data_IF_067740724205
#
_entry.id   IF_067740724205
#
_cell.length_a   1.000
_cell.length_b   1.000
_cell.length_c   1.000
_cell.angle_alpha   90.00
_cell.angle_beta   90.00
_cell.angle_gamma   90.00
#
_symmetry.space_group_name_H-M   'P 1'
#
loop_
_entity.id
_entity.type
_entity.pdbx_description
1 polymer ?
#
# COMPACT_ATOMS: atom_id res chain seq x y z
N UNK A 1 0.68 -39.11 -51.66
CA UNK A 1 -0.05 -38.29 -50.17
C UNK A 1 0.90 -37.38 -49.22
N UNK A 2 1.08 -35.92 -49.92
CA UNK A 2 2.11 -35.22 -49.28
C UNK A 2 1.71 -34.52 -48.52
N UNK A 3 2.10 -34.47 -47.32
CA UNK A 3 1.35 -33.40 -46.21
C UNK A 3 2.01 -32.02 -46.23
N UNK A 4 1.41 -30.88 -46.54
CA UNK A 4 1.62 -29.69 -46.50
C UNK A 4 2.29 -29.20 -44.94
N UNK A 5 3.48 -28.27 -44.97
CA UNK A 5 4.05 -27.60 -43.70
C UNK A 5 3.18 -25.95 -43.79
N UNK A 6 1.98 -26.08 -43.47
CA UNK A 6 1.53 -24.53 -42.99
C UNK A 6 2.99 -24.12 -42.45
N UNK A 7 3.45 -23.22 -42.92
CA UNK A 7 4.76 -22.10 -42.02
C UNK A 7 3.50 -21.00 -41.21
N UNK A 8 3.86 -21.11 -39.97
CA UNK A 8 2.98 -19.71 -39.73
C UNK A 8 3.68 -18.62 -39.56
N UNK A 9 2.81 -17.57 -40.94
CA UNK A 9 3.25 -16.26 -40.99
C UNK A 9 3.35 -15.45 -39.78
N UNK A 10 4.02 -14.81 -38.81
CA UNK A 10 4.33 -13.79 -38.01
C UNK A 10 3.12 -12.63 -38.91
N UNK A 11 2.30 -11.95 -38.12
CA UNK A 11 1.78 -10.31 -38.21
C UNK A 11 2.54 -9.84 -37.94
N UNK A 12 2.83 -8.43 -38.70
CA UNK A 12 3.32 -7.29 -37.93
C UNK A 12 2.32 -6.61 -37.42
N UNK A 13 2.39 -6.67 -36.36
CA UNK A 13 1.16 -5.69 -35.41
C UNK A 13 2.17 -4.77 -35.42
N UNK A 14 2.54 -3.32 -35.71
CA UNK A 14 1.92 -2.08 -35.27
C UNK A 14 0.86 -2.14 -34.12
N UNK A 15 1.34 -2.51 -32.80
CA UNK A 15 0.54 -1.55 -31.29
C UNK A 15 1.00 -1.21 -30.63
N UNK A 16 0.48 0.08 -30.34
CA UNK A 16 0.73 0.67 -28.56
C UNK A 16 2.19 1.09 -28.18
N UNK A 17 2.45 2.25 -28.60
CA UNK A 17 3.33 2.96 -27.75
C UNK A 17 2.59 2.92 -26.28
N UNK A 18 3.19 1.56 -25.27
CA UNK A 18 2.69 1.61 -23.83
C UNK A 18 3.96 2.27 -22.95
N UNK A 19 3.49 3.36 -22.60
CA UNK A 19 4.87 4.40 -22.04
C UNK A 19 5.24 3.12 -21.00
N UNK A 20 6.27 2.43 -21.27
CA UNK A 20 7.16 1.80 -20.44
C UNK A 20 7.73 2.33 -20.06
N UNK A 21 7.78 3.13 -18.69
CA UNK A 21 8.70 3.71 -17.93
C UNK A 21 10.12 2.51 -17.81
N UNK A 22 10.84 2.94 -18.26
CA UNK A 22 12.42 1.95 -18.65
C UNK A 22 12.94 2.41 -17.32
N UNK A 23 12.96 1.69 -16.01
CA UNK A 23 13.93 2.32 -15.46
C UNK A 23 14.95 1.38 -15.85
N UNK A 24 16.10 1.94 -15.69
CA UNK A 24 17.41 1.40 -16.28
C UNK A 24 17.84 0.30 -15.49
N UNK A 25 18.51 -0.54 -15.80
CA UNK A 25 19.55 -1.98 -15.59
C UNK A 25 19.74 -1.17 -14.28
N UNK A 26 20.01 -1.97 -13.26
CA UNK A 26 20.90 -1.66 -12.05
C UNK A 26 22.09 -3.02 -12.58
N UNK A 27 22.78 -1.64 -12.52
CA UNK A 27 24.36 -2.07 -12.81
C UNK A 27 25.00 -3.25 -11.82
N UNK A 28 25.27 -4.28 -11.66
CA UNK A 28 25.81 -5.39 -10.52
C UNK A 28 27.09 -4.62 -10.33
N UNK A 29 26.95 -4.56 -8.97
CA UNK A 29 28.19 -4.28 -7.99
C UNK A 29 27.79 -2.91 -7.05
N UNK A 30 26.34 -2.09 -7.21
CA UNK A 30 25.65 -1.21 -6.78
C UNK A 30 25.50 -1.54 -5.23
N UNK A 31 26.58 -0.59 -4.25
CA UNK A 31 26.15 -0.66 -2.74
C UNK A 31 24.87 -0.70 -2.59
N UNK A 32 24.35 -1.53 -1.22
CA UNK A 32 22.67 -1.25 -0.94
C UNK A 32 22.21 -0.33 -0.76
N UNK A 33 22.66 0.62 -0.57
CA UNK A 33 22.44 2.57 -0.22
C UNK A 33 22.10 3.02 -1.02
N UNK A 34 22.91 2.30 -2.39
CA UNK A 34 22.40 3.14 -3.59
C UNK A 34 21.25 2.97 -4.30
N UNK A 35 20.79 1.35 -4.22
CA UNK A 35 19.86 0.81 -4.68
C UNK A 35 18.21 0.85 -3.93
N UNK A 36 19.02 0.69 -2.59
CA UNK A 36 17.37 1.33 -1.92
C UNK A 36 16.31 2.11 -2.17
N UNK A 37 16.78 3.60 -2.46
CA UNK A 37 15.77 4.89 -3.10
C UNK A 37 15.41 4.29 -4.84
N UNK A 38 15.39 3.47 -5.38
CA UNK A 38 15.05 2.87 -6.51
C UNK A 38 14.23 1.72 -5.81
N UNK A 39 14.29 1.02 -5.30
CA UNK A 39 13.25 -0.19 -4.74
C UNK A 39 12.13 0.53 -4.30
N UNK A 40 12.00 1.66 -3.23
CA UNK A 40 11.55 2.45 -2.86
C UNK A 40 10.63 3.15 -3.66
N UNK A 41 11.53 3.79 -4.53
CA UNK A 41 10.82 4.23 -5.62
C UNK A 41 9.55 4.00 -6.67
N UNK A 42 10.29 2.59 -6.84
CA UNK A 42 9.54 1.58 -7.74
C UNK A 42 8.43 0.85 -7.03
N UNK A 43 8.23 0.41 -5.67
CA UNK A 43 7.24 0.65 -4.83
C UNK A 43 6.25 1.83 -5.19
N UNK A 44 6.52 2.76 -4.82
CA UNK A 44 5.45 4.17 -4.96
C UNK A 44 5.04 4.44 -6.06
N UNK A 45 5.71 4.61 -6.80
CA UNK A 45 4.76 4.72 -7.81
C UNK A 45 4.36 3.45 -8.91
N UNK A 46 4.58 2.59 -8.72
CA UNK A 46 4.10 1.30 -9.44
C UNK A 46 2.38 1.04 -8.32
N UNK A 47 2.72 1.95 -6.98
CA UNK A 47 0.77 1.51 -6.46
C UNK A 47 0.46 3.13 -6.08
N UNK A 48 0.52 4.09 -6.89
CA UNK A 48 -0.20 5.19 -7.49
C UNK A 48 -1.03 5.11 -8.18
N UNK A 49 -1.47 4.36 -9.38
CA UNK A 49 -2.44 4.08 -10.32
C UNK A 49 -4.02 3.35 -9.34
N UNK A 50 -3.26 2.45 -8.18
CA UNK A 50 -4.32 1.87 -7.38
C UNK A 50 -4.58 2.87 -6.19
N UNK A 51 -3.91 3.89 -5.73
CA UNK A 51 -4.43 4.67 -4.90
C UNK A 51 -5.39 5.96 -5.89
N UNK A 52 -5.07 6.05 -7.14
CA UNK A 52 -6.14 7.29 -7.38
C UNK A 52 -7.59 6.45 -7.88
N UNK A 53 -6.92 5.53 -8.34
CA UNK A 53 -8.69 4.29 -8.50
C UNK A 53 -9.19 4.30 -7.46
N UNK A 54 -8.79 4.31 -5.38
CA UNK A 54 -9.70 4.26 -4.32
C UNK A 54 -9.78 6.03 -4.58
N UNK A 55 -8.91 6.99 -4.46
CA UNK A 55 -9.35 8.40 -3.82
C UNK A 55 -9.86 8.77 -5.09
N UNK A 56 -10.50 9.06 -6.41
CA UNK A 56 -11.25 9.40 -7.37
C UNK A 56 -12.63 9.27 -6.73
N UNK A 57 -12.95 8.04 -6.14
CA UNK A 57 -14.36 7.04 -6.15
C UNK A 57 -14.18 7.32 -4.60
N UNK A 58 -13.50 7.54 -3.85
CA UNK A 58 -13.94 8.26 -2.76
C UNK A 58 -14.46 9.73 -2.55
N UNK A 59 -13.55 10.62 -3.50
CA UNK A 59 -14.31 11.78 -3.84
C UNK A 59 -15.65 12.09 -4.58
N UNK A 60 -16.37 10.98 -5.43
CA UNK A 60 -17.39 10.77 -5.67
C UNK A 60 -18.12 10.62 -5.06
N UNK A 61 -18.07 9.98 -3.75
CA UNK A 61 -18.74 9.78 -2.86
C UNK A 61 -18.87 10.95 -1.93
N UNK A 62 -18.01 11.53 -1.48
CA UNK A 62 -17.77 13.38 -0.80
C UNK A 62 -18.99 13.79 -1.46
N UNK A 63 -18.45 14.44 -2.96
CA UNK A 63 -19.12 15.29 -3.70
C UNK A 63 -21.09 14.74 -3.73
N UNK A 64 -21.47 13.15 -3.95
CA UNK A 64 -22.48 13.07 -3.12
C UNK A 64 -23.22 13.06 -2.23
N UNK A 65 -22.30 13.24 -0.94
CA UNK A 65 -23.26 13.59 0.63
C UNK A 65 -22.78 14.91 0.58
N UNK A 66 -21.70 15.93 0.82
CA UNK A 66 -21.58 16.86 1.02
C UNK A 66 -21.84 17.86 -0.01
N UNK A 67 -22.17 17.81 -1.14
CA UNK A 67 -22.14 18.75 -2.43
C UNK A 67 -24.00 18.71 -2.69
N UNK A 68 -24.13 17.57 -3.10
CA UNK A 68 -25.18 17.38 -3.86
C UNK A 68 -26.58 17.50 -3.06
N UNK A 69 -26.09 16.66 -1.84
CA UNK A 69 -27.14 16.57 -1.03
C UNK A 69 -27.18 17.29 0.24
N UNK A 70 -25.96 18.26 0.49
CA UNK A 70 -25.60 19.30 0.94
C UNK A 70 -25.76 18.63 2.63
N UNK A 71 -25.15 17.43 3.30
CA UNK A 71 -25.16 17.13 4.38
C UNK A 71 -24.19 18.07 5.05
N UNK A 72 -24.33 17.96 6.55
CA UNK A 72 -23.65 18.83 7.00
C UNK A 72 -21.94 18.03 7.49
N UNK A 73 -20.94 18.81 6.82
CA UNK A 73 -19.57 18.15 6.84
C UNK A 73 -18.99 16.87 7.64
N UNK A 74 -19.43 17.31 9.33
CA UNK A 74 -19.51 16.63 10.26
C UNK A 74 -20.43 15.31 10.70
N UNK A 75 -21.45 15.18 9.55
CA UNK A 75 -22.54 14.09 9.62
C UNK A 75 -21.63 13.23 8.82
N UNK A 76 -21.46 11.55 9.59
CA UNK A 76 -21.18 10.70 8.12
C UNK A 76 -22.39 10.55 7.14
N UNK A 77 -22.02 9.30 6.23
CA UNK A 77 -22.63 9.22 5.43
C UNK A 77 -24.35 8.12 5.62
N UNK A 78 -23.18 7.14 6.71
CA UNK A 78 -24.04 6.16 7.28
C UNK A 78 -24.72 6.54 8.64
N UNK A 79 -24.51 7.62 9.07
CA UNK A 79 -25.54 8.43 10.13
C UNK A 79 -26.40 9.41 9.07
N UNK A 80 -26.37 9.87 8.36
CA UNK A 80 -27.61 10.57 7.05
C UNK A 80 -28.37 9.34 6.54
N UNK A 81 -28.24 8.46 6.27
CA UNK A 81 -29.30 7.45 6.14
C UNK A 81 -29.82 6.91 7.17
N UNK A 82 -29.30 6.80 8.77
CA UNK A 82 -29.88 6.16 9.64
C UNK A 82 -31.08 7.27 9.90
N UNK A 83 -30.48 8.85 9.62
CA UNK A 83 -31.22 9.75 10.05
C UNK A 83 -32.70 9.48 9.87
N UNK A 84 -33.07 8.48 8.70
CA UNK A 84 -34.50 8.49 8.05
C UNK A 84 -35.04 9.81 7.12
N UNK A 85 -33.94 11.20 6.91
CA UNK A 85 -34.46 12.26 6.29
C UNK A 85 -34.65 12.24 4.45
N UNK A 86 -33.52 11.41 4.25
CA UNK A 86 -33.83 11.18 2.93
C UNK A 86 -34.74 10.00 2.34
N UNK A 87 -35.62 10.39 1.27
CA UNK A 87 -36.55 9.79 0.29
C UNK A 87 -36.26 9.24 -1.09
N UNK A 88 -37.10 8.38 -1.93
CA UNK A 88 -37.03 8.27 -3.07
C UNK A 88 -35.28 8.22 -3.79
N UNK A 89 -35.20 9.45 -4.77
CA UNK A 89 -33.82 9.19 -5.14
C UNK A 89 -32.69 9.83 -4.38
N UNK A 90 -32.90 10.57 -3.53
CA UNK A 90 -32.42 11.19 -2.83
C UNK A 90 -31.54 9.59 -2.05
N UNK A 91 -32.84 9.28 -1.31
CA UNK A 91 -32.23 7.87 -0.52
C UNK A 91 -31.09 7.04 -1.42
N UNK A 92 -31.48 6.42 -2.88
CA UNK A 92 -30.64 6.05 -3.78
C UNK A 92 -29.43 6.66 -4.04
N UNK A 93 -29.26 7.73 -4.15
CA UNK A 93 -27.95 8.41 -4.19
C UNK A 93 -27.02 7.97 -3.06
N UNK A 94 -27.46 8.62 -1.62
CA UNK A 94 -26.88 8.72 -0.51
C UNK A 94 -26.35 7.31 -0.09
N UNK A 95 -27.39 5.82 -0.39
CA UNK A 95 -26.68 4.54 -0.48
C UNK A 95 -26.12 4.40 -1.73
N UNK A 96 -25.84 5.22 -3.09
CA UNK A 96 -25.00 4.81 -3.97
C UNK A 96 -23.67 5.89 -3.38
N UNK A 97 -23.33 6.96 -2.84
CA UNK A 97 -22.30 7.48 -1.79
C UNK A 97 -21.99 7.14 -0.87
N UNK A 98 -22.63 5.92 -0.20
CA UNK A 98 -21.97 4.92 0.56
C UNK A 98 -21.21 3.68 0.03
N UNK A 99 -21.94 3.44 -0.63
CA UNK A 99 -21.19 2.05 -2.11
C UNK A 99 -20.09 2.69 -2.08
N UNK A 100 -19.92 3.65 -2.51
CA UNK A 100 -18.47 4.37 -3.24
C UNK A 100 -17.69 4.58 -2.38
N UNK A 101 -17.59 5.16 -0.99
CA UNK A 101 -17.11 5.48 0.10
C UNK A 101 -16.58 4.09 0.84
N UNK A 102 -16.93 2.98 1.10
CA UNK A 102 -17.05 1.61 0.96
C UNK A 102 -15.68 0.53 -0.01
N UNK A 103 -16.30 1.00 -0.97
CA UNK A 103 -15.49 0.25 -2.20
C UNK A 103 -13.91 1.02 -2.09
N UNK A 104 -14.23 2.47 -2.48
CA UNK A 104 -13.15 3.41 -2.32
C UNK A 104 -12.60 3.45 -1.43
N UNK A 105 -11.96 3.14 0.04
CA UNK A 105 -12.34 2.84 0.98
C UNK A 105 -11.42 1.51 0.89
N UNK A 106 -11.75 0.57 0.76
CA UNK A 106 -11.25 -0.97 -0.01
C UNK A 106 -10.03 -0.83 -0.82
N UNK A 107 -9.66 0.23 -1.90
CA UNK A 107 -9.30 0.25 -2.75
C UNK A 107 -7.84 1.13 -2.27
N UNK A 108 -8.61 2.10 -1.66
CA UNK A 108 -7.39 2.59 -0.64
C UNK A 108 -6.10 2.17 0.65
N UNK A 109 -7.24 1.40 0.80
CA UNK A 109 -6.42 0.49 1.99
C UNK A 109 -5.02 -0.95 1.49
N UNK A 110 -5.50 -0.62 -0.22
CA UNK A 110 -4.57 -1.71 -0.46
C UNK A 110 -3.58 -0.65 -0.80
N UNK A 111 -3.34 0.58 -0.74
CA UNK A 111 -1.72 1.29 -0.63
C UNK A 111 -0.57 0.55 -0.44
N UNK A 112 -0.57 -0.04 1.05
CA UNK A 112 0.60 -0.16 1.79
C UNK A 112 0.82 -1.41 1.28
N UNK A 113 0.10 -2.50 1.24
CA UNK A 113 0.30 -3.93 0.30
C UNK A 113 0.88 -3.82 -1.34
N UNK A 114 0.01 -2.82 -1.66
CA UNK A 114 0.73 -2.94 -2.92
C UNK A 114 2.30 -2.24 -2.96
N UNK A 115 2.34 -1.25 -2.05
CA UNK A 115 3.89 -1.06 -2.23
C UNK A 115 4.80 -1.54 -1.90
N UNK A 116 4.55 -2.37 -0.38
CA UNK A 116 5.08 -3.72 -0.47
C UNK A 116 5.38 -4.78 -1.47
N UNK A 117 4.52 -5.18 -2.12
CA UNK A 117 4.46 -6.14 -3.63
C UNK A 117 5.31 -5.55 -4.24
N UNK A 118 5.51 -4.05 -4.62
CA UNK A 118 6.20 -3.66 -5.74
C UNK A 118 7.43 -3.50 -5.11
N UNK A 119 8.07 -2.65 -4.02
CA UNK A 119 9.32 -2.66 -3.42
C UNK A 119 9.83 -4.13 -3.49
N UNK A 120 9.41 -5.46 -2.92
CA UNK A 120 10.15 -6.39 -2.91
C UNK A 120 10.00 -7.36 -4.44
N UNK A 121 9.03 -7.40 -5.23
CA UNK A 121 9.27 -7.33 -6.62
C UNK A 121 10.43 -6.94 -7.30
N UNK A 122 10.76 -5.42 -6.73
CA UNK A 122 11.47 -5.05 -7.59
C UNK A 122 13.24 -5.32 -6.93
N UNK A 123 13.59 -5.99 -5.81
CA UNK A 123 14.42 -6.86 -5.45
C UNK A 123 14.55 -8.34 -5.72
N UNK A 124 13.17 -9.24 -5.47
CA UNK A 124 13.21 -10.65 -5.61
C UNK A 124 12.54 -10.93 -7.15
N UNK A 125 12.10 -9.52 -7.72
CA UNK A 125 11.36 -9.96 -9.27
C UNK A 125 10.00 -10.59 -8.92
N UNK A 126 9.18 -10.73 -9.92
CA UNK A 126 7.39 -11.64 -9.76
C UNK A 126 7.65 -12.56 -9.08
N UNK A 127 8.76 -13.24 -7.93
CA UNK A 127 8.14 -14.25 -7.03
C UNK A 127 8.18 -13.09 -5.61
N UNK A 128 8.85 -12.50 -5.27
CA UNK A 128 9.04 -11.79 -4.35
C UNK A 128 7.10 -10.96 -4.04
N UNK A 129 6.37 -11.02 -5.54
CA UNK A 129 5.59 -9.98 -5.04
C UNK A 129 4.55 -10.39 -4.02
N UNK A 130 4.31 -11.71 -3.83
CA UNK A 130 3.28 -12.13 -2.94
C UNK A 130 3.71 -12.01 -1.46
N UNK A 131 4.90 -12.02 -1.54
CA UNK A 131 5.49 -12.27 -0.04
C UNK A 131 5.21 -10.94 -0.03
N UNK A 132 6.14 -9.83 -0.20
CA UNK A 132 5.64 -8.36 -0.16
C UNK A 132 4.39 -7.82 -0.02
N UNK A 133 3.18 -8.45 -0.82
CA UNK A 133 1.76 -7.84 -1.03
C UNK A 133 1.07 -8.37 0.41
N UNK A 134 1.65 -9.76 1.31
CA UNK A 134 1.29 -10.74 2.15
C UNK A 134 1.39 -9.34 3.47
N UNK A 135 2.59 -9.49 3.28
CA UNK A 135 3.57 -8.89 4.11
C UNK A 135 3.52 -7.18 4.89
N UNK A 136 2.81 -6.67 3.87
CA UNK A 136 2.19 -5.06 3.49
C UNK A 136 1.08 -5.30 3.72
N UNK A 137 -0.28 -6.39 3.83
CA UNK A 137 -1.21 -6.33 3.83
C UNK A 137 -1.12 -6.71 5.67
N UNK A 138 -0.32 -7.77 5.91
CA UNK A 138 -0.12 -8.06 7.67
C UNK A 138 -0.14 -6.76 8.61
N UNK A 139 1.02 -5.75 7.63
CA UNK A 139 1.24 -4.81 8.74
C UNK A 139 0.43 -3.76 8.93
N UNK A 140 -0.73 -3.67 7.90
CA UNK A 140 -1.90 -2.89 8.08
C UNK A 140 -2.90 -3.39 9.28
N UNK A 141 -3.07 -4.89 8.64
CA UNK A 141 -4.28 -5.84 9.19
C UNK A 141 -3.12 -6.47 10.51
N UNK A 142 -2.68 -7.05 11.35
CA UNK A 142 -1.94 -7.82 11.65
C UNK A 142 -2.50 -8.74 12.24
N UNK A 143 -1.77 -9.58 12.05
CA UNK A 143 -2.40 -11.91 12.45
C UNK A 143 -2.63 -11.51 14.09
N UNK A 144 -4.33 -12.26 14.50
CA UNK A 144 -4.23 -12.35 15.63
C UNK A 144 -3.55 -12.86 16.60
N UNK A 145 -2.90 -12.16 17.87
CA UNK A 145 -1.94 -12.67 19.37
C UNK A 145 -2.97 -13.22 19.62
N UNK A 146 -2.29 -14.37 20.32
CA UNK A 146 -3.24 -15.22 21.71
C UNK A 146 -2.65 -14.47 23.16
N UNK A 147 -3.44 -13.89 23.75
CA UNK A 147 -2.90 -13.13 25.32
C UNK A 147 -3.59 -14.18 25.94
N UNK A 148 -3.38 -14.45 27.06
CA UNK A 148 -3.81 -14.69 28.46
C UNK A 148 -4.51 -13.89 29.37
N UNK A 149 -5.83 -13.90 29.70
CA UNK A 149 -6.03 -12.75 30.62
C UNK A 149 -5.68 -14.12 31.91
N UNK A 150 -5.61 -13.26 32.62
CA UNK A 150 -4.81 -14.05 34.25
C UNK A 150 -6.18 -13.52 34.90
N UNK A 151 -7.35 -12.69 35.01
CA UNK A 151 -8.61 -12.56 35.75
C UNK A 151 -9.86 -13.32 35.28
N UNK A 152 -10.05 -13.58 33.84
CA UNK A 152 -10.80 -14.79 34.14
C UNK A 152 -10.41 -15.85 33.65
N UNK A 153 -8.89 -15.80 33.41
CA UNK A 153 -8.38 -17.59 33.48
C UNK A 153 -8.41 -18.18 32.03
N UNK A 154 -9.04 -16.99 30.81
CA UNK A 154 -8.71 -17.63 29.17
C UNK A 154 -8.13 -16.92 28.55
N UNK A 155 -8.06 -17.54 27.12
CA UNK A 155 -7.20 -17.25 25.91
C UNK A 155 -8.02 -16.09 24.95
N UNK A 156 -7.50 -14.56 24.86
CA UNK A 156 -8.49 -14.02 23.78
C UNK A 156 -7.28 -13.56 22.41
N UNK A 157 -7.90 -13.77 21.43
CA UNK A 157 -7.09 -13.37 20.60
C UNK A 157 -7.32 -11.70 19.97
N UNK A 158 -6.74 -11.01 20.34
CA UNK A 158 -6.21 -9.65 20.42
C UNK A 158 -5.85 -9.18 19.31
N UNK A 159 -5.87 -8.10 18.53
CA UNK A 159 -5.18 -7.74 17.76
C UNK A 159 -4.27 -6.94 17.90
N UNK A 160 -3.14 -6.84 17.64
CA UNK A 160 -1.96 -5.93 18.15
C UNK A 160 -2.21 -4.30 17.80
N UNK A 161 -0.75 -3.68 17.82
CA UNK A 161 -0.64 -2.50 17.38
C UNK A 161 -0.33 -2.46 15.51
N UNK A 162 -0.98 -2.20 14.40
CA UNK A 162 -0.41 -2.19 13.22
C UNK A 162 0.65 -1.43 13.14
N UNK A 163 1.75 -2.04 12.08
CA UNK A 163 3.38 -1.40 11.99
C UNK A 163 3.44 -1.09 10.90
N UNK A 164 1.76 -1.05 10.06
CA UNK A 164 1.91 -0.14 8.89
C UNK A 164 2.77 0.42 8.14
N UNK A 165 2.84 1.35 7.69
CA UNK A 165 4.38 1.57 6.69
C UNK A 165 5.40 1.02 6.89
N UNK A 166 6.11 1.37 8.65
CA UNK A 166 7.24 0.98 8.94
C UNK A 166 7.06 -0.52 8.74
N UNK A 167 6.30 -1.16 9.34
CA UNK A 167 6.58 -2.21 9.28
C UNK A 167 6.42 -2.81 7.71
N UNK A 168 5.56 -2.47 6.73
CA UNK A 168 5.79 -2.65 5.16
C UNK A 168 6.94 -2.49 4.53
N UNK A 169 7.37 -1.46 4.80
CA UNK A 169 9.03 -1.38 4.07
C UNK A 169 10.16 -2.20 4.71
N UNK A 170 10.13 -2.71 6.10
CA UNK A 170 11.21 -3.21 6.92
C UNK A 170 10.54 -4.87 5.58
N UNK A 171 9.27 -5.67 6.02
CA UNK A 171 9.07 -6.68 5.39
C UNK A 171 9.29 -6.81 3.50
N UNK A 172 8.93 -5.58 2.83
CA UNK A 172 9.11 -5.84 1.81
C UNK A 172 10.33 -5.90 1.06
N UNK A 173 11.92 -5.10 2.05
CA UNK A 173 12.54 -5.49 1.61
C UNK A 173 13.45 -6.55 2.37
N UNK A 174 12.89 -7.07 3.61
CA UNK A 174 13.86 -8.36 3.68
C UNK A 174 12.88 -9.94 2.95
N UNK A 175 11.63 -9.54 2.80
CA UNK A 175 10.98 -10.65 1.75
C UNK A 175 11.68 -11.09 -0.01
N UNK A 176 11.53 -9.43 0.15
CA UNK A 176 12.08 -9.65 -1.09
C UNK A 176 13.67 -9.89 -1.22
N UNK A 177 14.57 -9.55 -0.69
CA UNK A 177 16.24 -10.48 -0.52
C UNK A 177 16.00 -11.83 0.01
N UNK A 178 15.22 -12.42 0.66
CA UNK A 178 14.88 -13.53 1.19
C UNK A 178 14.68 -14.61 -0.58
N UNK A 179 13.66 -13.90 -1.05
CA UNK A 179 12.67 -14.67 -2.22
C UNK A 179 13.82 -14.37 -3.16
N UNK A 180 15.02 -13.93 -3.42
CA UNK A 180 15.77 -13.62 -4.06
C UNK A 180 16.64 -14.41 -3.66
N UNK A 181 17.15 -14.96 -2.72
CA UNK A 181 18.44 -15.78 -2.03
C UNK A 181 17.51 -17.57 -2.32
N UNK A 182 16.51 -17.44 -1.98
CA UNK A 182 15.69 -18.86 -1.97
C UNK A 182 16.00 -18.96 -3.47
N UNK A 183 15.58 -18.44 -4.37
CA UNK A 183 15.50 -18.27 -5.89
C UNK A 183 16.93 -18.66 -6.42
N UNK A 184 17.71 -18.11 -5.65
CA UNK A 184 19.26 -18.43 -6.13
C UNK A 184 19.65 -19.74 -5.67
N UNK A 185 19.50 -19.78 -4.80
CA UNK A 185 19.72 -21.50 -4.06
C UNK A 185 18.98 -22.99 -4.10
N UNK A 186 17.89 -22.84 -4.51
CA UNK A 186 17.15 -23.66 -4.78
C UNK A 186 17.20 -24.41 -5.97
N UNK A 187 17.89 -24.78 -6.68
CA UNK A 187 18.69 -25.44 -7.77
C UNK A 187 17.69 -26.90 -7.99
N UNK A 188 16.98 -27.11 -8.76
CA UNK A 188 15.88 -28.28 -9.03
C UNK A 188 16.11 -28.10 -10.63
N UNK A 189 15.63 -29.96 -10.75
CA UNK A 189 15.75 -30.13 -12.53
C UNK A 189 14.83 -29.63 -13.30
N UNK A 190 14.97 -29.70 -14.78
CA UNK A 190 13.78 -28.36 -15.66
C UNK A 190 12.52 -29.16 -14.85
N UNK A 191 12.43 -30.14 -14.63
CA UNK A 191 10.75 -30.56 -14.64
C UNK A 191 10.20 -30.20 -13.26
N UNK A 192 10.82 -29.75 -12.19
CA UNK A 192 10.49 -29.11 -11.00
C UNK A 192 10.77 -27.63 -10.83
N UNK A 193 10.67 -26.93 -11.82
CA UNK A 193 11.05 -25.53 -11.69
C UNK A 193 9.58 -24.89 -11.33
N UNK A 194 8.42 -24.96 -11.82
CA UNK A 194 6.82 -24.88 -11.58
C UNK A 194 6.57 -24.76 -10.13
N UNK A 195 7.19 -26.43 -9.75
CA UNK A 195 6.90 -26.91 -8.77
C UNK A 195 7.53 -25.38 -7.60
N UNK A 196 9.14 -25.35 -7.77
CA UNK A 196 9.94 -24.31 -7.12
C UNK A 196 9.34 -22.70 -7.16
N UNK A 197 8.85 -22.40 -8.02
CA UNK A 197 8.36 -21.20 -8.66
C UNK A 197 6.73 -21.14 -7.57
N UNK A 198 6.10 -21.74 -7.84
CA UNK A 198 4.53 -21.84 -7.71
C UNK A 198 4.19 -22.34 -6.13
N UNK A 199 5.50 -23.31 -5.75
CA UNK A 199 4.77 -23.84 -4.54
C UNK A 199 5.89 -23.59 -3.41
N UNK A 200 7.01 -24.03 -3.28
CA UNK A 200 8.00 -24.14 -2.83
C UNK A 200 8.30 -22.59 -1.80
N UNK A 201 8.91 -21.96 -2.96
CA UNK A 201 9.27 -20.49 -2.98
C UNK A 201 8.25 -19.66 -2.09
N UNK A 202 7.06 -19.19 -2.58
CA UNK A 202 5.78 -18.81 -2.16
C UNK A 202 5.59 -19.12 -1.05
N UNK A 203 5.52 -20.95 -0.50
CA UNK A 203 5.42 -20.83 0.87
C UNK A 203 6.31 -20.58 1.79
N UNK A 204 7.49 -20.48 1.86
CA UNK A 204 8.27 -20.57 2.39
C UNK A 204 8.95 -19.00 2.91
N UNK A 205 8.70 -18.16 1.73
CA UNK A 205 8.22 -16.57 1.73
C UNK A 205 7.25 -16.93 2.79
N UNK A 206 5.89 -17.15 2.68
CA UNK A 206 4.77 -17.04 3.64
C UNK A 206 5.12 -17.00 5.12
N UNK A 207 6.07 -18.02 5.37
CA UNK A 207 6.22 -18.86 6.15
C UNK A 207 7.06 -17.27 7.42
N UNK A 208 8.23 -16.99 6.32
CA UNK A 208 8.87 -16.31 6.53
C UNK A 208 8.01 -14.78 7.01
N UNK A 209 7.45 -14.53 5.95
CA UNK A 209 6.66 -13.30 5.98
C UNK A 209 5.68 -13.34 7.77
N UNK A 210 5.02 -14.17 7.94
CA UNK A 210 4.37 -14.32 9.20
C UNK A 210 5.21 -14.58 10.34
N UNK A 211 6.21 -15.23 10.12
CA UNK A 211 7.48 -15.56 11.49
C UNK A 211 7.53 -13.73 11.90
N UNK A 212 8.41 -13.63 10.76
CA UNK A 212 8.90 -11.87 10.98
C UNK A 212 8.06 -11.02 11.36
N UNK A 213 7.00 -11.01 11.07
CA UNK A 213 5.71 -9.60 11.32
C UNK A 213 5.42 -10.48 12.77
N UNK A 214 5.30 -11.36 13.17
CA UNK A 214 4.71 -12.01 14.38
C UNK A 214 5.58 -11.56 15.65
N UNK A 215 6.92 -11.72 15.62
CA UNK A 215 7.80 -11.76 16.23
C UNK A 215 8.98 -10.44 16.45
N UNK A 216 8.97 -9.99 15.12
CA UNK A 216 9.69 -9.08 15.51
C UNK A 216 9.19 -7.74 14.73
N UNK A 217 8.74 -7.61 13.48
CA UNK A 217 8.40 -6.34 12.56
C UNK A 217 7.08 -5.68 13.06
N UNK A 218 5.45 -6.76 13.50
CA UNK A 218 4.77 -5.91 14.44
C UNK A 218 4.90 -5.40 15.66
N UNK A 219 5.45 -6.46 16.66
CA UNK A 219 6.24 -5.58 17.73
C UNK A 219 6.47 -4.65 17.52
N UNK A 220 7.81 -4.33 16.78
CA UNK A 220 8.78 -3.41 16.97
C UNK A 220 8.01 -1.67 15.95
N UNK A 221 7.66 -2.62 15.34
CA UNK A 221 6.32 -1.33 14.83
C UNK A 221 5.03 -0.50 15.46
N UNK A 222 4.48 -1.51 15.93
CA UNK A 222 3.61 -1.02 16.50
C UNK A 222 4.31 -0.16 17.78
N UNK A 223 5.08 -0.71 18.72
CA UNK A 223 5.95 0.32 20.16
C UNK A 223 6.33 1.47 18.87
N UNK A 224 6.81 1.94 17.58
CA UNK A 224 7.24 3.34 17.21
C UNK A 224 5.87 3.89 16.43
N UNK A 225 4.91 3.39 16.24
CA UNK A 225 3.87 3.97 15.78
C UNK A 225 3.12 4.62 17.33
N UNK A 226 2.89 3.39 18.30
CA UNK A 226 2.59 4.26 19.27
C UNK A 226 3.48 5.41 20.18
N UNK A 227 4.82 5.62 19.76
CA UNK A 227 5.46 6.86 20.39
C UNK A 227 5.62 7.67 19.12
N UNK A 228 5.40 7.63 18.10
CA UNK A 228 5.05 8.86 17.28
C UNK A 228 3.31 9.35 17.23
N UNK A 229 3.01 8.98 18.08
CA UNK A 229 1.44 9.28 17.94
C UNK A 229 1.45 9.96 19.44
N UNK A 230 2.47 9.89 20.77
CA UNK A 230 2.79 9.96 21.79
C UNK A 230 2.73 11.85 21.74
N UNK A 231 4.26 11.33 20.68
CA UNK A 231 5.23 12.65 20.60
C UNK A 231 4.06 13.80 20.02
N UNK A 232 3.35 13.40 18.75
CA UNK A 232 2.59 14.54 18.02
C UNK A 232 1.45 14.62 19.11
N UNK A 233 0.90 13.92 19.76
CA UNK A 233 -0.21 14.74 20.80
C UNK A 233 0.79 15.53 21.99
N UNK A 234 1.51 15.51 22.27
CA UNK A 234 2.32 16.39 23.26
C UNK A 234 2.78 17.69 22.22
N UNK A 235 3.09 17.47 21.35
CA UNK A 235 3.19 18.61 20.23
C UNK A 235 2.16 19.94 20.36
N UNK A 236 0.95 18.78 20.06
CA UNK A 236 -0.20 19.56 19.89
C UNK A 236 -0.52 20.91 18.49
N UNK A 237 -1.37 21.56 18.41
CA UNK A 237 -1.20 22.24 17.23
C UNK A 237 -0.11 22.72 16.93
N UNK A 238 0.82 23.45 17.13
CA UNK A 238 2.37 23.22 16.85
C UNK A 238 3.18 22.37 16.29
N UNK A 239 2.73 21.13 16.65
CA UNK A 239 3.08 19.80 15.73
C UNK A 239 2.53 19.81 14.41
N UNK A 240 1.31 19.88 14.66
CA UNK A 240 0.66 19.61 13.24
C UNK A 240 0.83 20.74 12.29
N UNK A 241 0.96 22.15 12.66
CA UNK A 241 1.57 23.03 12.32
C UNK A 241 3.03 22.92 11.32
N UNK A 242 3.77 22.50 12.25
CA UNK A 242 4.80 22.06 11.68
C UNK A 242 4.83 20.82 10.54
N UNK A 243 4.38 19.97 10.56
CA UNK A 243 3.91 18.79 9.86
C UNK A 243 3.75 19.13 8.32
N UNK A 244 2.31 20.16 8.78
CA UNK A 244 1.40 20.75 7.78
C UNK A 244 2.70 21.36 6.59
N UNK A 245 3.28 22.55 7.06
CA UNK A 245 4.47 23.20 6.35
C UNK A 245 5.25 22.60 6.08
N UNK A 246 5.70 21.30 6.45
CA UNK A 246 6.95 20.35 6.17
C UNK A 246 6.57 19.56 4.68
N UNK A 247 5.16 19.12 4.70
CA UNK A 247 4.74 18.11 4.11
C UNK A 247 4.34 19.09 2.73
N UNK A 248 3.74 20.38 2.88
CA UNK A 248 3.14 21.44 2.06
C UNK A 248 4.37 21.55 1.30
N UNK A 249 5.84 21.91 1.58
CA UNK A 249 7.14 22.36 1.25
C UNK A 249 7.55 21.37 0.45
N UNK A 250 7.42 20.22 1.02
CA UNK A 250 8.28 18.97 0.24
C UNK A 250 7.28 18.80 -1.13
N UNK A 251 6.16 18.90 -1.00
CA UNK A 251 4.77 18.63 -1.86
C UNK A 251 5.28 19.69 -3.42
N UNK A 252 5.78 20.71 -2.94
CA UNK A 252 6.15 21.73 -3.85
C UNK A 252 7.42 22.05 -4.20
N UNK A 253 8.37 21.54 -3.77
CA UNK A 253 10.04 21.61 -4.30
C UNK A 253 10.10 20.76 -5.96
N UNK A 254 9.46 19.78 -6.37
CA UNK A 254 9.51 19.34 -7.77
C UNK A 254 8.53 18.94 -8.16
N UNK A 255 7.74 19.48 -7.84
CA UNK A 255 6.03 19.54 -8.70
C UNK A 255 5.52 18.31 -9.12
N UNK A 256 5.98 17.13 -8.73
CA UNK A 256 5.69 15.87 -9.63
C UNK A 256 6.62 14.77 -9.27
N UNK A 257 8.16 15.40 -8.88
CA UNK A 257 9.09 14.45 -8.73
C UNK A 257 9.45 13.47 -7.91
N UNK A 258 10.67 13.01 -7.83
CA UNK A 258 10.51 11.96 -6.61
C UNK A 258 10.50 12.35 -5.18
N UNK A 259 11.18 13.87 -4.44
CA UNK A 259 10.12 14.60 -3.82
C UNK A 259 8.82 14.26 -3.15
N UNK A 260 7.97 15.15 -3.91
CA UNK A 260 6.79 15.07 -3.89
C UNK A 260 6.14 13.71 -3.97
N UNK A 261 6.81 12.56 -4.90
CA UNK A 261 6.12 11.51 -4.51
C UNK A 261 6.41 11.00 -3.20
N UNK A 262 7.67 10.68 -2.62
CA UNK A 262 8.23 10.26 -1.43
C UNK A 262 7.47 11.00 -0.14
N UNK A 263 7.19 12.65 -0.71
CA UNK A 263 6.01 13.35 0.77
C UNK A 263 4.51 12.80 0.65
N UNK A 264 4.70 12.83 -0.87
CA UNK A 264 3.03 12.10 -0.37
C UNK A 264 2.63 10.54 -0.10
N UNK A 265 3.54 10.08 0.10
CA UNK A 265 3.72 8.39 0.23
C UNK A 265 3.86 8.87 2.26
N UNK A 266 5.05 9.38 2.81
CA UNK A 266 4.74 9.61 3.80
C UNK A 266 3.74 10.16 4.63
N UNK A 267 3.01 11.51 4.17
CA UNK A 267 1.74 11.47 4.50
C UNK A 267 0.35 11.04 4.65
N UNK A 268 0.88 9.89 3.19
CA UNK A 268 -0.18 8.77 2.90
C UNK A 268 -0.01 7.53 4.48
N UNK A 269 1.01 7.29 4.58
CA UNK A 269 1.00 6.99 5.84
C UNK A 269 0.52 7.35 6.96
N UNK A 270 1.01 8.37 7.35
CA UNK A 270 0.52 8.98 8.40
C UNK A 270 -1.14 9.22 8.50
N UNK A 271 -1.92 9.42 7.34
CA UNK A 271 -2.74 9.26 7.48
C UNK A 271 -3.69 8.18 7.74
N UNK A 272 -3.33 7.18 6.80
CA UNK A 272 -3.77 5.68 7.20
C UNK A 272 -3.49 5.18 8.33
N UNK A 273 -2.57 6.14 9.31
CA UNK A 273 -2.27 5.63 11.13
C UNK A 273 -3.76 6.72 11.46
N UNK A 274 -4.48 7.27 11.09
CA UNK A 274 -5.12 8.36 11.80
C UNK A 274 -4.25 9.59 12.60
N UNK A 275 -2.88 9.72 12.34
CA UNK A 275 -2.20 10.45 13.23
C UNK A 275 -2.40 11.46 12.45
N UNK A 276 -2.40 12.36 11.38
CA UNK A 276 -1.86 13.45 10.95
C UNK A 276 -2.96 12.97 9.45
N UNK A 277 -3.58 14.31 9.01
CA UNK A 277 -4.12 14.44 7.69
C UNK A 277 -3.59 14.52 6.32
N UNK A 278 -4.06 14.10 5.53
CA UNK A 278 -3.05 14.46 4.42
C UNK A 278 -3.05 16.06 3.71
N UNK A 279 -4.52 16.36 4.10
CA UNK A 279 -5.60 17.63 3.52
C UNK A 279 -3.98 18.63 3.29
N UNK A 280 -3.34 18.93 4.59
CA UNK A 280 -2.05 19.93 4.10
C UNK A 280 -1.57 19.91 2.44
N UNK A 281 -1.62 18.45 2.43
CA UNK A 281 -0.49 18.07 1.15
C UNK A 281 -1.57 18.37 -0.05
N UNK A 282 -3.00 17.95 -0.33
CA UNK A 282 -3.94 18.08 -1.05
C UNK A 282 -4.33 19.36 -1.39
N UNK A 283 -4.02 20.17 -0.51
CA UNK A 283 -3.80 21.75 -0.77
C UNK A 283 -2.50 22.56 -1.55
N UNK A 284 -1.77 21.84 -0.70
CA UNK A 284 -0.43 22.11 -2.00
C UNK A 284 -0.23 22.20 -3.05
N UNK A 285 -0.74 20.80 -3.52
CA UNK A 285 -0.45 20.16 -4.73
C UNK A 285 -1.23 20.60 -5.82
N UNK A 286 -2.26 21.71 -5.30
CA UNK A 286 -2.76 22.62 -6.24
C UNK A 286 -2.16 24.00 -6.97
N UNK A 287 -1.03 24.15 -6.73
CA UNK A 287 -0.15 25.10 -7.35
C UNK A 287 0.29 24.30 -8.54
N UNK A 288 -0.56 25.41 -9.97
CA UNK A 288 0.18 25.11 -11.12
C UNK A 288 1.72 25.73 -11.41
N UNK A 289 2.71 24.84 -12.10
CA UNK A 289 3.70 25.06 -12.24
C UNK A 289 4.02 26.61 -13.24
#
# INVERSE_FOLDING_TARGET
MAIKKRSAVRPDSHEGDTLAIKSAPVAAGASFWKELPQHIMSGISRMVPTLIMGGVILAISQLIAYVWLEIPPDTGILDALNSGKFTGFNLSLLKFGYLTESFGGLLFSFAIPMFAAFVANSIGGKLAFPAGFIGGLVATQPTLVLNFDAEKLTWLATKPVPSTFIGALIIAIAAGYLVKWLNSRINVPQYLLAFKSTFLIPILSALFVMLAMYYIITPIGGWLNAGMRTVLLAAGQAGSMMYAIGMAAATAIDLGGPINKAAGFVGLGLTTDHVLPITSRAVAIVIPP
#
